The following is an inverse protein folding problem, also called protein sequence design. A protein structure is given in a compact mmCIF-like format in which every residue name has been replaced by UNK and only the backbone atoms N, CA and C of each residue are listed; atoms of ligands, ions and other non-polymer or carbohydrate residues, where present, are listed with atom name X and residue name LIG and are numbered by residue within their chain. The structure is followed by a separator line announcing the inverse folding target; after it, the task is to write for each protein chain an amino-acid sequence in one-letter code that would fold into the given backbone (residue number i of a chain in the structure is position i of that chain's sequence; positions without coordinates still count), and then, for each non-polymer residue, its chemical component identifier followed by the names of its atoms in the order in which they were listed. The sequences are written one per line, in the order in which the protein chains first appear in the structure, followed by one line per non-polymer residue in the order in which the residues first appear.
data_IF_269846068548
#
_entry.id   IF_269846068548
#
_cell.length_a   1.000
_cell.length_b   1.000
_cell.length_c   1.000
_cell.angle_alpha   90.00
_cell.angle_beta   90.00
_cell.angle_gamma   90.00
#
_symmetry.space_group_name_H-M   'P 1'
#
loop_
_entity.id
_entity.type
_entity.pdbx_description
1 polymer ?
#
# COMPACT_ATOMS: atom_id res chain seq x y z
N UNK A 1 28.72 -10.47 -81.50
CA UNK A 1 28.17 -11.43 -80.67
C UNK A 1 28.11 -11.13 -79.15
N UNK A 2 26.87 -11.32 -78.23
CA UNK A 2 25.72 -10.38 -77.42
C UNK A 2 26.50 -10.82 -76.43
N UNK A 3 27.01 -10.14 -75.94
CA UNK A 3 27.39 -9.77 -74.22
C UNK A 3 26.15 -10.55 -73.41
N UNK A 4 25.89 -11.37 -72.26
CA UNK A 4 24.41 -11.81 -71.28
C UNK A 4 24.96 -11.34 -70.55
N UNK A 5 23.59 -10.45 -70.21
CA UNK A 5 23.56 -9.51 -68.68
C UNK A 5 22.90 -10.78 -67.75
N UNK A 6 23.66 -11.46 -67.06
CA UNK A 6 22.78 -12.37 -66.49
C UNK A 6 23.72 -12.76 -64.93
N UNK A 7 24.33 -11.75 -64.74
CA UNK A 7 24.95 -11.53 -62.91
C UNK A 7 24.82 -10.42 -61.99
N UNK A 8 23.83 -10.02 -62.34
CA UNK A 8 23.49 -8.96 -61.08
C UNK A 8 21.82 -9.62 -60.10
N UNK A 9 21.18 -10.53 -60.36
CA UNK A 9 20.07 -10.43 -60.03
C UNK A 9 20.02 -11.73 -58.64
N UNK A 10 20.95 -12.33 -58.41
CA UNK A 10 21.16 -13.63 -57.21
C UNK A 10 21.71 -13.03 -56.27
N UNK A 11 22.21 -11.74 -56.36
CA UNK A 11 22.05 -10.90 -54.39
C UNK A 11 21.39 -10.53 -54.13
N UNK A 12 20.27 -10.01 -54.68
CA UNK A 12 19.60 -9.27 -54.32
C UNK A 12 18.67 -9.90 -52.91
N UNK A 13 18.47 -11.41 -53.23
CA UNK A 13 17.27 -11.88 -52.50
C UNK A 13 17.67 -12.69 -50.84
N UNK A 14 19.26 -12.52 -50.58
CA UNK A 14 19.24 -12.86 -49.82
C UNK A 14 19.28 -12.09 -48.17
N UNK A 15 19.00 -10.79 -48.85
CA UNK A 15 18.80 -9.52 -47.80
C UNK A 15 17.51 -8.78 -47.55
N UNK A 16 16.22 -9.52 -47.79
CA UNK A 16 14.99 -9.71 -47.39
C UNK A 16 14.27 -10.10 -46.46
N UNK A 17 14.85 -11.30 -45.82
CA UNK A 17 14.48 -12.39 -44.78
C UNK A 17 14.63 -11.72 -43.37
N UNK A 18 15.53 -10.93 -42.88
CA UNK A 18 15.36 -10.45 -41.46
C UNK A 18 14.68 -9.34 -41.39
N UNK A 19 13.05 -9.44 -41.76
CA UNK A 19 12.03 -8.46 -41.57
C UNK A 19 11.86 -9.40 -40.07
N UNK A 20 12.29 -9.37 -38.67
CA UNK A 20 12.18 -9.28 -37.50
C UNK A 20 10.30 -9.94 -37.35
N UNK A 21 9.96 -11.13 -37.21
CA UNK A 21 8.40 -11.36 -36.42
C UNK A 21 8.80 -10.53 -35.36
N UNK A 22 8.35 -9.53 -34.99
CA UNK A 22 8.12 -9.22 -33.81
C UNK A 22 5.87 -9.22 -33.77
N UNK A 23 6.06 -10.70 -33.56
CA UNK A 23 4.75 -11.23 -33.25
C UNK A 23 4.56 -10.61 -31.89
N UNK A 24 3.52 -9.12 -31.79
CA UNK A 24 2.75 -8.72 -30.77
C UNK A 24 2.18 -9.59 -29.80
N UNK A 25 2.76 -10.10 -28.66
CA UNK A 25 2.54 -10.98 -28.00
C UNK A 25 1.06 -10.91 -28.05
N UNK A 26 0.15 -11.71 -28.13
CA UNK A 26 -1.36 -11.19 -27.84
C UNK A 26 -1.16 -11.78 -26.99
N UNK A 27 -1.59 -10.78 -25.74
CA UNK A 27 -1.84 -10.67 -24.38
C UNK A 27 -3.46 -10.96 -24.37
N UNK A 28 -3.92 -11.96 -23.50
CA UNK A 28 -5.19 -12.39 -23.41
C UNK A 28 -5.61 -11.11 -21.99
N UNK A 29 -6.48 -10.49 -22.58
CA UNK A 29 -6.94 -9.22 -21.59
C UNK A 29 -7.98 -10.08 -20.54
N UNK A 30 -7.38 -9.73 -19.27
CA UNK A 30 -7.66 -9.84 -18.02
C UNK A 30 -9.31 -10.22 -17.86
N UNK A 31 -9.76 -11.24 -17.33
CA UNK A 31 -10.75 -11.47 -16.93
C UNK A 31 -11.81 -10.67 -15.80
N UNK A 32 -10.95 -10.73 -15.45
CA UNK A 32 -11.38 -9.88 -14.01
C UNK A 32 -10.11 -9.00 -13.63
N UNK A 33 -10.48 -7.67 -12.47
CA UNK A 33 -9.50 -6.78 -12.66
C UNK A 33 -9.55 -6.45 -10.84
N UNK A 34 -8.09 -7.08 -10.16
CA UNK A 34 -8.53 -6.73 -8.88
C UNK A 34 -9.74 -7.94 -8.15
N UNK A 35 -10.17 -8.88 -9.10
CA UNK A 35 -10.80 -9.70 -8.77
C UNK A 35 -12.27 -9.97 -8.85
N UNK A 36 -12.45 -8.91 -9.51
CA UNK A 36 -13.80 -8.79 -10.39
C UNK A 36 -13.96 -7.76 -11.44
N UNK A 37 -14.39 -8.82 -12.43
CA UNK A 37 -15.19 -8.84 -14.00
C UNK A 37 -15.48 -7.07 -14.07
N UNK A 38 -16.50 -6.92 -13.24
CA UNK A 38 -17.04 -5.22 -13.17
C UNK A 38 -16.10 -3.97 -13.08
N UNK A 39 -14.84 -4.31 -12.38
CA UNK A 39 -14.34 -3.28 -12.29
C UNK A 39 -12.86 -3.05 -13.28
N UNK A 40 -13.12 -3.95 -14.30
CA UNK A 40 -11.98 -4.04 -15.33
C UNK A 40 -12.12 -2.17 -15.99
N UNK A 41 -13.80 -1.91 -16.74
CA UNK A 41 -13.95 -1.12 -16.89
C UNK A 41 -14.08 0.24 -16.07
N UNK A 42 -14.16 -0.14 -14.98
CA UNK A 42 -14.06 1.58 -14.02
C UNK A 42 -12.52 2.02 -13.85
N UNK A 43 -12.23 3.29 -14.17
CA UNK A 43 -11.55 4.20 -13.49
C UNK A 43 -11.04 4.02 -12.52
N UNK A 44 -9.75 3.90 -12.51
CA UNK A 44 -8.67 3.98 -11.28
C UNK A 44 -9.43 4.39 -10.20
N UNK A 45 -9.21 5.65 -9.97
CA UNK A 45 -9.96 6.92 -9.59
C UNK A 45 -11.31 7.07 -9.23
N UNK A 46 -11.86 6.05 -9.54
CA UNK A 46 -13.48 5.46 -9.31
C UNK A 46 -13.79 4.18 -8.33
N UNK A 47 -12.40 3.64 -8.20
CA UNK A 47 -12.43 2.35 -7.29
C UNK A 47 -12.32 2.35 -5.47
N UNK A 48 -12.10 1.88 -4.83
CA UNK A 48 -12.05 1.95 -3.80
C UNK A 48 -11.55 0.82 -3.25
N UNK A 49 -10.22 1.28 -2.72
CA UNK A 49 -9.10 -0.47 -2.41
C UNK A 49 -9.17 0.15 -0.89
N UNK A 50 -9.20 -1.81 -0.13
CA UNK A 50 -8.89 -1.85 1.48
C UNK A 50 -6.61 -1.29 1.46
N UNK A 51 -6.95 -0.86 2.22
CA UNK A 51 -5.49 -0.70 2.30
C UNK A 51 -4.88 -0.95 3.70
N UNK A 52 -3.61 -1.48 3.50
CA UNK A 52 -2.97 -1.78 4.92
C UNK A 52 -2.34 -0.93 5.10
N UNK A 53 -2.53 0.27 6.69
CA UNK A 53 -1.34 0.89 7.55
C UNK A 53 -0.61 -0.01 7.79
N UNK A 54 0.64 0.85 7.66
CA UNK A 54 2.42 0.54 8.08
C UNK A 54 1.96 -1.26 7.63
N UNK A 55 1.73 -1.89 6.61
CA UNK A 55 1.94 -3.03 6.06
C UNK A 55 3.25 -3.94 5.99
N UNK A 56 4.09 -3.69 6.51
CA UNK A 56 5.40 -4.04 6.98
C UNK A 56 5.58 -4.48 8.55
N UNK A 57 4.74 -3.47 9.32
CA UNK A 57 5.22 -3.89 10.73
C UNK A 57 4.18 -4.93 10.82
N UNK A 58 4.66 -5.95 11.48
CA UNK A 58 3.82 -7.40 11.34
C UNK A 58 4.66 -7.91 12.46
N UNK A 59 3.67 -8.46 13.49
CA UNK A 59 3.70 -9.25 14.57
C UNK A 59 2.90 -9.60 15.53
N UNK A 60 2.45 -9.57 16.26
CA UNK A 60 1.75 -9.88 17.46
C UNK A 60 2.16 -9.36 19.37
N UNK A 61 3.30 -9.19 18.74
CA UNK A 61 3.67 -9.34 20.40
C UNK A 61 4.88 -7.55 20.53
N UNK A 62 5.03 -6.83 19.89
CA UNK A 62 5.12 -5.50 19.97
C UNK A 62 3.83 -4.18 19.99
N UNK A 63 4.10 -3.20 20.49
CA UNK A 63 3.01 -2.68 20.64
C UNK A 63 3.06 -1.67 19.15
N UNK A 64 3.87 -1.52 18.57
CA UNK A 64 4.00 -0.98 16.83
C UNK A 64 3.75 -1.27 15.71
N UNK A 65 3.10 -2.35 15.71
CA UNK A 65 2.61 -3.68 14.93
C UNK A 65 0.79 -3.28 14.33
N UNK A 66 1.11 -2.68 13.37
CA UNK A 66 -0.13 -2.43 12.68
C UNK A 66 -1.12 -3.92 11.96
N UNK A 67 -0.33 -4.82 11.54
CA UNK A 67 -0.86 -6.59 10.81
C UNK A 67 -0.14 -7.47 11.06
N UNK A 68 -1.52 -8.67 11.46
CA UNK A 68 -0.66 -10.39 12.17
C UNK A 68 -0.15 -10.68 10.94
N UNK A 69 -0.07 -10.40 9.73
CA UNK A 69 0.39 -11.10 8.23
C UNK A 69 0.99 -10.28 7.23
N UNK A 70 2.08 -10.76 6.70
CA UNK A 70 2.76 -9.89 6.04
C UNK A 70 2.27 -9.87 4.63
N UNK A 71 3.13 -8.67 3.85
CA UNK A 71 2.85 -8.58 2.88
C UNK A 71 1.94 -9.32 1.67
N UNK A 72 2.93 -10.44 1.32
CA UNK A 72 2.22 -11.23 0.72
C UNK A 72 0.73 -11.80 0.90
N UNK A 73 0.41 -12.35 2.15
CA UNK A 73 -0.76 -12.78 2.62
C UNK A 73 -1.92 -11.61 2.54
N UNK A 74 -1.45 -10.11 2.85
CA UNK A 74 -2.34 -8.94 3.18
C UNK A 74 -2.19 -9.01 1.24
N UNK A 75 -1.79 -9.14 0.61
CA UNK A 75 -2.25 -9.10 -0.93
C UNK A 75 -2.83 -10.06 -1.42
N UNK A 76 -2.84 -11.33 -0.93
CA UNK A 76 -3.59 -12.28 -1.10
C UNK A 76 -5.10 -12.30 -0.32
N UNK A 77 -5.35 -11.97 0.33
CA UNK A 77 -6.41 -11.40 1.25
C UNK A 77 -7.34 -10.53 0.70
N UNK A 78 -6.96 -9.46 -0.17
CA UNK A 78 -7.11 -8.62 -1.05
C UNK A 78 -7.14 -6.90 -0.73
N UNK A 79 -6.09 -6.69 -0.05
CA UNK A 79 -5.20 -5.82 0.20
C UNK A 79 -4.66 -5.04 -0.89
N UNK A 80 -5.19 -3.95 -1.66
CA UNK A 80 -4.57 -3.38 -2.92
C UNK A 80 -4.20 -1.95 -2.63
N UNK A 81 -3.79 -1.25 -1.37
CA UNK A 81 -3.55 -0.21 -1.19
C UNK A 81 -2.26 -0.92 0.07
N UNK A 82 -0.99 -0.33 -0.15
CA UNK A 82 0.01 -0.84 1.02
C UNK A 82 0.69 0.19 1.60
N UNK A 83 0.15 1.21 2.57
CA UNK A 83 1.07 2.27 2.94
C UNK A 83 2.23 1.61 4.21
N UNK A 84 3.23 2.57 3.57
CA UNK A 84 4.38 2.81 4.62
C UNK A 84 5.01 3.47 5.03
N UNK A 85 5.79 3.83 5.53
CA UNK A 85 6.84 4.70 6.20
C UNK A 85 8.30 4.38 6.15
N UNK A 86 8.82 5.38 5.23
CA UNK A 86 10.09 5.38 4.86
C UNK A 86 11.41 6.45 5.82
N UNK A 87 12.27 5.49 6.72
CA UNK A 87 12.97 5.92 7.37
C UNK A 87 14.54 6.24 6.63
N UNK A 88 15.54 7.21 7.33
CA UNK A 88 16.84 6.52 7.01
C UNK A 88 17.62 6.33 8.19
N UNK A 89 18.02 5.23 7.61
CA UNK A 89 18.69 4.00 9.06
C UNK A 89 20.53 4.29 8.36
N UNK A 90 21.40 4.83 8.41
CA UNK A 90 22.45 4.79 8.24
C UNK A 90 22.98 4.95 6.62
N UNK A 91 22.27 5.62 6.11
CA UNK A 91 21.98 5.90 4.41
C UNK A 91 21.04 4.97 3.81
N UNK A 92 20.43 4.09 4.17
CA UNK A 92 19.87 2.65 3.42
C UNK A 92 17.92 3.56 4.03
N UNK A 93 17.50 3.60 2.96
CA UNK A 93 16.02 3.25 3.71
C UNK A 93 15.09 2.14 3.99
N UNK A 94 14.90 2.03 5.15
CA UNK A 94 14.18 1.15 5.99
C UNK A 94 12.94 1.32 6.17
N UNK A 95 12.26 0.77 6.22
CA UNK A 95 10.63 0.55 6.76
C UNK A 95 11.02 0.36 8.02
N UNK A 96 10.49 1.43 8.77
CA UNK A 96 10.52 2.00 10.32
C UNK A 96 8.96 2.28 10.77
N UNK A 97 8.35 2.01 11.88
CA UNK A 97 7.30 2.59 12.29
C UNK A 97 8.44 4.48 12.51
N UNK A 98 7.38 4.93 13.91
CA UNK A 98 8.19 6.92 14.09
C UNK A 98 9.37 6.45 13.93
N UNK A 99 10.06 5.10 14.67
CA UNK A 99 11.55 5.42 14.53
C UNK A 99 12.10 3.62 14.24
N UNK A 100 13.25 3.42 13.69
CA UNK A 100 13.78 2.12 13.51
C UNK A 100 14.09 1.65 14.74
N UNK A 101 13.76 2.22 15.94
CA UNK A 101 14.48 1.88 17.03
C UNK A 101 13.25 0.91 17.81
N UNK A 102 12.07 1.76 17.53
CA UNK A 102 10.34 1.62 17.61
C UNK A 102 10.49 -0.17 17.13
N UNK A 103 10.38 0.34 15.93
CA UNK A 103 9.81 -1.29 14.62
C UNK A 103 10.91 -1.02 13.36
N UNK A 104 11.50 -1.92 13.35
CA UNK A 104 11.92 -1.87 12.07
C UNK A 104 11.76 -3.28 11.41
N UNK A 105 10.64 -2.92 10.17
CA UNK A 105 10.50 -4.10 8.74
C UNK A 105 11.13 -4.81 8.14
N UNK A 106 13.09 -4.05 8.23
CA UNK A 106 13.54 -4.55 7.09
C UNK A 106 14.12 -3.06 5.97
N UNK A 107 14.65 -3.34 4.81
CA UNK A 107 14.92 -2.39 3.61
C UNK A 107 13.51 -2.34 2.94
N UNK A 108 13.58 -1.06 2.23
CA UNK A 108 12.27 -0.77 1.32
C UNK A 108 12.76 -2.12 -0.04
N UNK A 109 13.57 -2.22 -0.34
CA UNK A 109 14.17 -2.89 -1.10
C UNK A 109 13.56 -4.05 -1.01
N UNK A 110 13.87 -4.98 0.00
CA UNK A 110 13.78 -6.21 0.44
C UNK A 110 12.06 -6.11 0.42
N UNK A 111 11.29 -5.36 0.65
CA UNK A 111 9.53 -5.20 1.06
C UNK A 111 9.00 -5.09 -0.40
N UNK A 112 9.46 -4.12 -1.37
CA UNK A 112 9.05 -4.11 -2.84
C UNK A 112 9.85 -5.40 -3.62
N UNK A 113 10.53 -6.27 -3.18
CA UNK A 113 11.25 -7.56 -3.99
C UNK A 113 9.78 -8.28 -3.34
N UNK A 114 9.22 -8.83 -2.36
CA UNK A 114 8.12 -9.24 -1.74
C UNK A 114 7.18 -9.05 -2.89
N UNK A 115 6.34 -7.97 -3.12
CA UNK A 115 5.53 -6.96 -3.73
C UNK A 115 5.57 -7.30 -5.27
N UNK A 116 6.78 -6.76 -6.05
CA UNK A 116 7.42 -7.79 -6.92
C UNK A 116 6.98 -8.93 -7.33
N UNK A 117 7.42 -10.08 -6.56
CA UNK A 117 7.38 -11.92 -6.73
C UNK A 117 5.82 -12.04 -6.71
N UNK A 118 4.87 -11.39 -5.91
CA UNK A 118 3.34 -11.61 -5.95
C UNK A 118 2.87 -10.90 -7.32
N UNK A 119 2.89 -9.39 -7.24
CA UNK A 119 3.07 -8.82 -9.13
C UNK A 119 2.76 -9.68 -9.94
N UNK A 120 4.20 -10.16 -9.70
CA UNK A 120 4.64 -10.81 -11.25
C UNK A 120 3.80 -12.42 -11.27
N UNK A 121 2.95 -12.86 -9.78
CA UNK A 121 1.96 -14.53 -9.74
C UNK A 121 0.70 -13.61 -10.60
N UNK A 122 0.34 -12.75 -10.11
CA UNK A 122 -1.14 -12.02 -10.08
C UNK A 122 -1.13 -10.56 -11.25
N UNK A 123 -1.11 -11.00 -12.05
CA UNK A 123 -1.15 -10.24 -13.73
C UNK A 123 -2.22 -9.35 -13.79
N UNK A 124 -3.52 -10.13 -13.06
CA UNK A 124 -4.63 -9.13 -13.51
C UNK A 124 -5.10 -8.23 -11.91
N UNK A 125 -3.81 -7.86 -11.14
CA UNK A 125 -4.03 -6.83 -9.76
C UNK A 125 -3.21 -5.66 -10.58
N UNK A 126 -4.12 -4.57 -10.12
CA UNK A 126 -3.26 -3.06 -9.70
C UNK A 126 -3.52 -2.75 -8.27
N UNK A 127 -1.89 -2.84 -7.92
CA UNK A 127 -1.47 -2.27 -6.64
C UNK A 127 -0.96 -1.06 -6.72
N UNK A 128 -1.48 -0.37 -5.39
CA UNK A 128 -0.98 1.33 -4.77
C UNK A 128 -0.16 0.70 -3.96
N UNK A 129 1.02 1.63 -3.74
CA UNK A 129 1.94 2.10 -2.84
C UNK A 129 1.88 3.35 -2.25
N UNK A 130 1.53 3.61 -1.18
CA UNK A 130 1.69 4.84 -0.57
C UNK A 130 2.60 4.75 0.40
N UNK A 131 3.81 5.72 0.41
CA UNK A 131 4.88 6.23 0.44
C UNK A 131 5.27 7.60 1.74
N UNK A 132 4.91 7.22 2.94
CA UNK A 132 5.42 8.31 3.97
C UNK A 132 6.82 8.73 3.91
N UNK A 133 7.56 9.95 3.76
CA UNK A 133 9.18 10.24 3.45
C UNK A 133 9.07 10.76 4.47
N UNK A 134 9.03 10.04 5.61
CA UNK A 134 9.28 10.50 7.06
C UNK A 134 11.09 11.58 7.28
N UNK A 135 11.88 10.72 6.42
CA UNK A 135 13.31 11.53 6.43
C UNK A 135 13.89 12.33 5.12
N UNK A 136 12.73 12.66 4.30
CA UNK A 136 13.05 13.62 3.26
C UNK A 136 13.98 13.46 2.30
N UNK A 137 13.98 12.01 1.99
CA UNK A 137 14.94 11.02 0.93
C UNK A 137 14.18 12.21 -0.46
N UNK A 138 15.55 12.15 -1.42
CA UNK A 138 14.72 12.61 -2.18
C UNK A 138 14.30 11.48 -4.22
N UNK A 139 13.50 11.95 -4.60
CA UNK A 139 12.48 11.17 -5.10
C UNK A 139 13.67 10.06 -6.17
N UNK A 140 14.74 10.20 -6.79
CA UNK A 140 15.83 9.65 -7.17
C UNK A 140 16.30 8.03 -6.44
N UNK A 141 16.53 8.62 -5.20
CA UNK A 141 16.50 7.63 -3.98
C UNK A 141 15.90 6.42 -3.78
N UNK A 142 14.66 7.12 -4.18
CA UNK A 142 13.37 5.53 -4.26
C UNK A 142 13.40 4.95 -5.60
N UNK A 143 13.38 6.09 -6.55
CA UNK A 143 13.60 5.45 -7.98
C UNK A 143 14.62 3.95 -8.00
N UNK A 144 15.78 4.30 -7.04
CA UNK A 144 17.34 3.60 -6.95
C UNK A 144 16.67 1.84 -6.52
N UNK A 145 16.08 2.50 -5.75
CA UNK A 145 15.03 1.06 -4.91
C UNK A 145 14.27 0.52 -5.67
N UNK A 146 13.51 1.48 -6.54
CA UNK A 146 12.48 0.76 -7.61
C UNK A 146 12.66 0.05 -8.38
N UNK A 147 14.21 0.57 -9.06
CA UNK A 147 14.85 -0.08 -10.39
C UNK A 147 15.56 -1.84 -9.62
N UNK A 148 16.61 -1.72 -8.33
CA UNK A 148 16.40 -2.11 -7.87
C UNK A 148 15.67 -3.78 -8.08
N UNK A 149 14.32 -2.97 -7.14
CA UNK A 149 13.21 -4.43 -7.33
C UNK A 149 12.51 -4.71 -8.46
N UNK A 150 12.81 -3.98 -9.18
CA UNK A 150 12.45 -3.97 -10.84
C UNK A 150 10.70 -3.68 -10.61
N UNK A 151 10.83 -2.91 -9.91
CA UNK A 151 9.38 -2.33 -9.83
C UNK A 151 8.65 -0.84 -10.90
N UNK A 152 9.97 -0.44 -10.99
CA UNK A 152 10.33 0.55 -12.22
C UNK A 152 9.43 0.08 -13.81
N UNK A 153 9.55 -0.95 -14.33
CA UNK A 153 8.78 -0.93 -15.19
C UNK A 153 7.75 -1.23 -14.99
N UNK A 154 6.87 -1.65 -13.39
CA UNK A 154 5.86 -2.27 -13.66
C UNK A 154 4.60 -0.37 -13.19
N UNK A 155 5.70 0.64 -12.96
CA UNK A 155 5.02 1.65 -12.30
C UNK A 155 4.06 2.43 -13.41
N UNK A 156 2.77 3.07 -13.03
CA UNK A 156 2.22 3.96 -13.92
C UNK A 156 2.85 5.33 -13.66
N UNK A 157 2.77 5.65 -14.81
CA UNK A 157 3.43 7.33 -15.04
C UNK A 157 2.39 8.16 -15.70
N UNK A 158 2.00 8.71 -14.66
CA UNK A 158 0.47 10.08 -15.20
C UNK A 158 0.75 11.22 -16.12
N UNK A 159 0.06 11.70 -17.20
CA UNK A 159 0.06 12.18 -17.91
C UNK A 159 0.31 13.62 -17.66
N UNK A 160 0.30 13.88 -15.77
CA UNK A 160 0.32 15.47 -15.38
C UNK A 160 0.52 15.28 -13.99
N UNK A 161 1.17 15.86 -13.13
CA UNK A 161 1.75 15.79 -11.45
C UNK A 161 0.40 15.74 -10.81
N UNK A 162 -0.43 16.30 -11.30
CA UNK A 162 -1.95 16.54 -10.88
C UNK A 162 -2.83 16.29 -11.70
N UNK A 163 -3.56 15.15 -11.17
CA UNK A 163 -4.64 14.27 -12.32
C UNK A 163 -5.88 14.34 -11.05
N UNK A 164 -6.90 14.65 -11.64
CA UNK A 164 -8.13 14.97 -11.42
C UNK A 164 -9.02 13.52 -11.27
N UNK A 165 -9.79 13.11 -10.06
CA UNK A 165 -9.92 11.88 -9.84
C UNK A 165 -10.55 10.90 -11.26
N UNK A 166 -11.08 11.62 -11.97
CA UNK A 166 -11.89 11.22 -13.36
C UNK A 166 -10.75 10.76 -14.47
N UNK A 167 -9.72 11.32 -14.57
CA UNK A 167 -8.69 11.56 -15.40
C UNK A 167 -7.91 10.40 -15.21
N UNK A 168 -8.02 9.38 -14.11
CA UNK A 168 -7.17 8.03 -14.15
C UNK A 168 -7.59 7.59 -14.95
N UNK A 169 -6.60 6.21 -15.56
CA UNK A 169 -7.08 5.13 -16.70
C UNK A 169 -7.87 4.23 -16.57
N UNK A 170 -8.69 3.27 -16.93
CA UNK A 170 -9.50 2.17 -16.44
C UNK A 170 -8.40 1.01 -15.62
N UNK A 171 -8.80 0.24 -14.83
CA UNK A 171 -8.08 -0.83 -14.19
C UNK A 171 -7.53 -1.76 -15.37
N UNK A 172 -8.19 -2.06 -15.87
CA UNK A 172 -7.97 -2.92 -17.78
C UNK A 172 -6.79 -2.15 -18.38
N UNK A 173 -6.98 -0.82 -18.45
CA UNK A 173 -6.03 -0.15 -19.56
C UNK A 173 -4.79 -0.29 -18.51
N UNK A 174 -4.33 0.07 -17.32
CA UNK A 174 -3.17 0.16 -16.45
C UNK A 174 -2.89 -1.69 -16.70
N UNK A 175 -3.41 -2.69 -16.73
CA UNK A 175 -3.29 -3.86 -16.44
C UNK A 175 -2.86 -4.28 -17.97
N UNK A 176 -3.46 -4.17 -19.32
CA UNK A 176 -2.65 -4.17 -20.56
C UNK A 176 -1.48 -3.21 -20.99
N UNK A 177 -1.47 -2.75 -20.35
CA UNK A 177 -0.15 -1.59 -20.77
C UNK A 177 0.98 -2.44 -19.50
N UNK A 178 0.27 -3.10 -18.89
CA UNK A 178 1.58 -3.42 -17.75
C UNK A 178 1.84 -2.80 -16.56
N UNK A 179 1.41 -1.51 -16.68
CA UNK A 179 2.08 -0.11 -15.74
C UNK A 179 0.74 -0.47 -14.24
N UNK A 180 1.06 -1.69 -13.95
CA UNK A 180 -0.36 -1.96 -13.10
C UNK A 180 0.25 -1.75 -11.41
N UNK A 181 1.45 -0.86 -11.08
CA UNK A 181 1.64 -0.47 -9.25
C UNK A 181 1.80 1.13 -9.81
N UNK A 182 0.82 2.05 -9.10
CA UNK A 182 0.58 2.97 -8.66
C UNK A 182 1.06 3.77 -6.97
N UNK A 183 1.99 4.31 -7.36
CA UNK A 183 2.77 5.08 -6.17
C UNK A 183 2.64 6.49 -5.53
N UNK A 184 2.07 6.69 -4.58
CA UNK A 184 2.21 8.14 -4.08
C UNK A 184 3.52 7.97 -3.19
N UNK A 185 3.76 9.15 -3.12
CA UNK A 185 4.81 10.15 -2.14
C UNK A 185 4.35 10.95 -1.54
N UNK A 186 4.10 11.07 0.09
CA UNK A 186 3.46 12.04 0.96
C UNK A 186 4.21 13.73 0.73
N UNK A 187 5.27 13.63 0.37
CA UNK A 187 6.06 14.36 0.39
C UNK A 187 7.64 14.46 -0.40
N UNK A 188 8.25 15.13 -1.19
CA UNK A 188 9.01 15.03 -1.97
C UNK A 188 9.04 13.79 -3.38
N UNK A 189 8.20 14.21 -4.04
CA UNK A 189 8.07 13.72 -5.62
C UNK A 189 8.63 15.09 -6.20
N UNK A 190 8.78 14.10 -7.32
CA UNK A 190 9.65 15.44 -8.61
C UNK A 190 9.20 14.60 -9.45
N UNK A 191 7.97 14.95 -10.16
CA UNK A 191 7.77 14.60 -11.26
C UNK A 191 8.14 14.83 -12.70
N UNK A 192 9.45 15.65 -12.90
CA UNK A 192 10.71 15.70 -13.54
C UNK A 192 11.30 14.79 -13.76
N UNK A 193 11.76 14.25 -13.08
CA UNK A 193 13.09 13.62 -12.69
C UNK A 193 11.95 12.14 -12.56
N UNK A 194 11.52 12.06 -11.46
CA UNK A 194 10.91 10.41 -11.56
C UNK A 194 9.59 10.38 -11.23
N UNK A 195 8.91 10.35 -13.04
CA UNK A 195 6.94 10.90 -13.10
C UNK A 195 6.09 9.48 -12.58
N UNK A 196 6.74 8.93 -12.14
CA UNK A 196 5.99 7.48 -11.49
C UNK A 196 6.09 7.60 -9.89
N UNK A 197 6.51 8.71 -9.35
CA UNK A 197 6.89 9.11 -8.20
C UNK A 197 5.60 9.99 -7.87
N UNK A 198 4.31 9.50 -7.57
CA UNK A 198 3.27 10.90 -8.03
C UNK A 198 3.17 11.09 -6.17
N UNK A 199 2.78 12.78 -6.41
CA UNK A 199 2.74 13.41 -4.96
C UNK A 199 1.35 13.34 -4.61
N UNK A 200 1.17 12.86 -3.32
CA UNK A 200 -0.06 12.17 -2.86
C UNK A 200 -1.01 13.89 -2.49
N UNK A 201 -0.53 14.67 -1.79
CA UNK A 201 -1.32 15.85 -1.77
C UNK A 201 -1.55 16.41 -2.73
N UNK A 202 -1.43 16.76 -4.29
CA UNK A 202 -1.92 16.98 -5.10
C UNK A 202 -2.55 16.19 -5.85
N UNK A 203 -2.91 14.84 -5.50
CA UNK A 203 -3.99 13.57 -6.25
C UNK A 203 -4.52 13.42 -5.45
N UNK A 204 -4.81 13.48 -3.68
CA UNK A 204 -5.07 12.42 -2.65
C UNK A 204 -5.15 13.69 -1.58
N UNK A 205 -6.51 14.03 -1.05
CA UNK A 205 -6.52 14.50 0.43
C UNK A 205 -7.20 13.09 1.45
N UNK A 206 -6.60 13.71 2.46
CA UNK A 206 -6.87 12.59 3.58
C UNK A 206 -8.04 13.25 4.69
N UNK A 207 -8.44 11.74 5.72
CA UNK A 207 -9.04 12.54 6.83
C UNK A 207 -7.75 12.09 7.91
N UNK A 208 -8.19 12.68 9.42
CA UNK A 208 -7.12 12.67 10.35
C UNK A 208 -6.87 11.62 10.45
N UNK A 209 -5.73 11.33 11.25
CA UNK A 209 -5.04 10.36 11.55
C UNK A 209 -4.72 10.16 12.78
N UNK A 210 -4.25 9.02 13.53
CA UNK A 210 -3.96 9.18 15.09
C UNK A 210 -5.00 9.17 16.16
N UNK A 211 -6.14 8.55 15.72
CA UNK A 211 -7.45 9.12 16.26
C UNK A 211 -7.46 7.96 17.54
N UNK A 212 -8.20 8.55 18.69
CA UNK A 212 -8.36 7.80 19.71
C UNK A 212 -9.67 7.59 20.61
N UNK A 213 -10.22 8.24 19.20
CA UNK A 213 -11.81 8.06 19.65
C UNK A 213 -12.44 7.38 18.69
N UNK A 214 -13.72 6.60 18.66
CA UNK A 214 -14.47 5.70 17.45
C UNK A 214 -15.05 6.79 16.80
N UNK A 215 -14.61 8.06 16.56
CA UNK A 215 -16.00 8.88 15.88
C UNK A 215 -14.99 9.67 14.70
N UNK A 216 -14.66 8.42 13.72
CA UNK A 216 -13.89 8.34 12.62
C UNK A 216 -15.01 9.60 11.71
N UNK A 217 -14.62 10.67 11.09
CA UNK A 217 -15.87 11.82 10.92
C UNK A 217 -14.88 11.51 9.42
N UNK A 218 -15.72 12.46 8.35
CA UNK A 218 -14.96 12.49 6.88
C UNK A 218 -14.16 13.86 6.36
N UNK A 219 -13.51 15.30 7.42
CA UNK A 219 -13.29 16.07 7.21
C UNK A 219 -11.92 16.16 6.39
N UNK A 220 -11.75 17.00 5.88
CA UNK A 220 -10.43 16.95 4.97
C UNK A 220 -9.29 17.63 5.99
N UNK A 221 -8.18 16.76 6.32
CA UNK A 221 -7.45 16.63 7.21
C UNK A 221 -6.13 17.53 6.28
N UNK A 222 -5.48 16.76 5.42
CA UNK A 222 -4.19 17.30 4.88
C UNK A 222 -4.61 17.26 2.95
N UNK A 223 -3.72 18.04 2.32
CA UNK A 223 -3.75 18.33 0.93
C UNK A 223 -2.76 19.70 0.71
N UNK A 224 -2.61 19.54 -0.36
CA UNK A 224 -2.23 20.83 -1.37
C UNK A 224 -2.76 21.21 -2.54
N UNK A 225 -4.10 20.16 -2.54
CA UNK A 225 -4.69 20.08 -4.25
C UNK A 225 -5.78 21.08 -3.83
N UNK A 226 -7.02 20.45 -5.25
CA UNK A 226 -8.23 20.96 -4.82
C UNK A 226 -9.35 19.48 -4.53
N UNK A 227 -9.12 19.14 -3.27
CA UNK A 227 -10.20 18.42 -2.83
C UNK A 227 -11.76 17.92 -3.73
N UNK A 228 -12.29 18.85 -4.04
CA UNK A 228 -13.36 18.72 -5.31
C UNK A 228 -13.47 17.63 -6.51
N UNK A 229 -12.05 17.81 -6.68
CA UNK A 229 -11.34 16.73 -8.01
C UNK A 229 -10.59 15.67 -7.55
N UNK A 230 -9.82 15.54 -6.19
CA UNK A 230 -9.01 14.91 -6.01
C UNK A 230 -9.59 13.41 -5.55
N UNK A 231 -8.57 12.91 -5.63
CA UNK A 231 -9.27 11.35 -4.84
C UNK A 231 -8.95 11.22 -3.55
N UNK A 232 -9.61 10.50 -2.56
CA UNK A 232 -9.42 10.83 -1.25
C UNK A 232 -8.96 9.38 -0.42
N UNK A 233 -8.68 9.53 0.83
CA UNK A 233 -8.04 8.18 1.69
C UNK A 233 -8.66 8.90 3.13
N UNK A 234 -9.68 7.48 3.47
CA UNK A 234 -9.82 7.46 4.57
C UNK A 234 -9.14 7.01 5.76
N UNK A 235 -8.26 7.56 6.62
CA UNK A 235 -7.63 6.89 7.96
C UNK A 235 -8.53 6.13 9.22
N UNK A 236 -8.74 4.89 8.56
CA UNK A 236 -9.51 3.86 9.62
C UNK A 236 -9.37 3.52 10.18
N UNK A 237 -8.07 3.68 11.32
CA UNK A 237 -7.76 2.54 12.44
C UNK A 237 -7.30 3.74 13.67
N UNK A 238 -7.70 3.25 14.79
CA UNK A 238 -8.23 3.78 16.28
C UNK A 238 -6.65 3.37 17.10
N UNK A 239 -6.73 4.69 17.56
CA UNK A 239 -5.14 4.14 18.62
C UNK A 239 -5.39 4.21 20.32
N UNK A 240 -4.83 4.24 21.15
CA UNK A 240 -4.83 4.17 21.87
C UNK A 240 -3.33 5.21 22.61
N UNK A 241 -3.18 5.89 23.61
CA UNK A 241 -1.63 6.30 24.33
C UNK A 241 -1.22 5.33 25.06
N UNK A 242 -0.44 4.79 25.25
CA UNK A 242 0.38 3.81 26.30
C UNK A 242 1.59 4.53 26.27
N UNK A 243 1.96 4.80 27.65
CA UNK A 243 3.33 6.15 27.77
C UNK A 243 3.10 7.36 26.87
N UNK A 244 2.32 8.17 26.63
CA UNK A 244 2.01 9.21 25.66
C UNK A 244 2.40 9.32 24.04
N UNK A 245 2.82 8.00 23.65
CA UNK A 245 2.74 7.73 22.36
C UNK A 245 1.72 6.92 21.87
N UNK A 246 0.70 7.27 20.77
CA UNK A 246 -0.12 6.44 20.22
C UNK A 246 0.47 5.33 19.71
N UNK A 247 -0.30 4.30 20.00
CA UNK A 247 -0.14 2.87 19.53
C UNK A 247 -1.59 2.12 18.87
N UNK A 248 -1.71 1.43 18.16
CA UNK A 248 -3.00 0.28 17.65
C UNK A 248 -3.26 0.15 18.77
N UNK A 249 -4.82 0.54 18.75
CA UNK A 249 -5.79 -0.30 19.28
C UNK A 249 -6.66 -1.80 18.47
N UNK A 250 -5.54 -2.87 19.18
CA UNK A 250 -6.36 -3.88 18.33
C UNK A 250 -7.47 -4.58 19.12
N UNK A 251 -7.43 -4.34 20.75
CA UNK A 251 -8.66 -4.92 20.87
C UNK A 251 -9.80 -4.49 20.45
N UNK A 252 -9.96 -3.38 19.64
CA UNK A 252 -10.95 -2.28 18.92
C UNK A 252 -10.85 -2.62 17.23
N UNK A 253 -10.22 -3.84 16.76
CA UNK A 253 -10.37 -4.04 15.22
C UNK A 253 -11.38 -4.88 14.66
N UNK A 254 -11.83 -5.63 15.99
CA UNK A 254 -13.12 -6.11 15.58
C UNK A 254 -14.42 -4.99 15.08
N UNK A 255 -14.21 -3.68 16.23
CA UNK A 255 -15.48 -2.78 15.76
C UNK A 255 -15.54 -2.11 14.63
N UNK A 256 -13.70 -1.61 14.72
CA UNK A 256 -13.18 -1.06 13.89
C UNK A 256 -13.74 -1.28 11.84
N UNK A 257 -13.05 -2.44 12.00
CA UNK A 257 -12.82 -2.95 10.62
C UNK A 257 -14.28 -4.00 10.59
N UNK A 258 -15.25 -3.51 11.64
CA UNK A 258 -16.66 -4.00 10.94
C UNK A 258 -17.56 -3.45 10.19
N UNK A 259 -18.43 -4.39 9.51
CA UNK A 259 -19.46 -3.73 8.10
C UNK A 259 -20.71 -2.27 8.56
N UNK A 260 -21.09 -2.83 10.01
CA UNK A 260 -21.85 -2.02 10.69
C UNK A 260 -21.62 -1.53 11.54
N UNK A 261 -22.47 -0.83 12.40
CA UNK A 261 -22.34 -0.38 13.51
C UNK A 261 -21.21 0.52 14.31
N UNK A 262 -21.44 1.44 15.10
CA UNK A 262 -20.98 2.70 15.94
C UNK A 262 -18.90 2.21 15.91
N UNK A 263 -18.97 3.33 14.71
CA UNK A 263 -17.06 2.94 14.91
C UNK A 263 -16.88 2.27 13.93
N UNK A 264 -17.71 1.60 12.60
CA UNK A 264 -16.95 0.77 11.96
C UNK A 264 -16.93 1.24 10.68
N UNK A 265 -15.92 0.80 10.02
CA UNK A 265 -15.58 1.32 8.60
C UNK A 265 -16.86 1.60 7.66
N UNK A 266 -17.94 0.45 7.78
CA UNK A 266 -18.82 0.30 6.97
C UNK A 266 -19.72 1.98 7.45
N UNK A 267 -19.82 2.56 8.91
CA UNK A 267 -20.40 4.20 9.70
C UNK A 267 -19.61 4.89 8.86
N UNK A 268 -18.72 4.94 9.06
CA UNK A 268 -17.63 6.11 7.88
C UNK A 268 -17.64 6.16 6.79
N UNK A 269 -17.44 5.24 6.14
CA UNK A 269 -17.97 4.69 4.52
C UNK A 269 -19.66 5.65 3.58
N UNK A 270 -20.42 5.46 5.22
CA UNK A 270 -21.73 6.15 5.03
C UNK A 270 -21.88 6.84 4.98
N UNK A 271 -20.65 7.79 6.15
CA UNK A 271 -21.12 9.19 6.43
C UNK A 271 -20.14 10.23 5.24
N UNK A 272 -19.18 9.34 4.86
CA UNK A 272 -18.48 10.43 3.65
C UNK A 272 -18.99 10.21 2.57
N UNK A 273 -20.06 8.93 2.13
CA UNK A 273 -20.52 8.80 1.30
C UNK A 273 -21.77 10.18 1.26
N UNK A 274 -22.57 10.31 2.21
CA UNK A 274 -23.83 11.53 2.20
C UNK A 274 -22.58 12.61 1.97
N UNK A 275 -21.52 12.76 2.99
CA UNK A 275 -21.01 14.35 2.72
C UNK A 275 -20.71 14.84 1.05
N UNK A 276 -20.10 13.74 0.60
CA UNK A 276 -19.33 13.87 -0.34
C UNK A 276 -19.89 13.56 -1.95
N UNK A 277 -20.77 13.01 -1.57
CA UNK A 277 -21.92 11.99 -3.05
C UNK A 277 -21.06 11.16 -3.65
N UNK A 278 -19.87 10.67 -2.97
CA UNK A 278 -18.76 9.34 -3.73
C UNK A 278 -18.47 8.50 -2.68
N UNK A 279 -17.88 7.67 -2.92
CA UNK A 279 -16.80 6.56 -2.04
C UNK A 279 -15.71 7.26 -1.66
N UNK A 280 -14.95 6.92 -0.71
CA UNK A 280 -13.16 6.48 -0.79
C UNK A 280 -12.87 6.17 -1.82
N UNK A 281 -11.60 6.50 -2.19
CA UNK A 281 -10.84 5.80 -2.68
C UNK A 281 -9.99 4.84 -2.25
N UNK A 282 -9.69 5.17 -0.83
CA UNK A 282 -8.79 3.74 0.30
C UNK A 282 -9.04 4.16 1.70
N UNK A 283 -9.11 3.02 1.98
CA UNK A 283 -9.85 2.56 2.84
C UNK A 283 -8.96 1.88 3.74
N UNK A 284 -7.95 2.92 4.60
CA UNK A 284 -6.52 2.60 5.47
C UNK A 284 -7.31 2.12 6.60
N UNK A 285 -6.33 0.98 6.68
CA UNK A 285 -7.07 0.09 8.34
C UNK A 285 -5.81 -0.79 8.82
N UNK A 286 -5.62 -0.90 10.21
CA UNK A 286 -5.01 -1.95 11.11
C UNK A 286 -5.86 -3.24 10.93
N UNK A 287 -4.78 -4.47 11.25
CA UNK A 287 -5.05 -5.75 11.53
C UNK A 287 -6.51 -6.06 11.06
N UNK A 288 -6.24 -5.69 9.41
CA UNK A 288 -7.07 -5.90 8.65
C UNK A 288 -8.20 -7.28 8.72
N UNK A 289 -7.56 -8.61 9.05
CA UNK A 289 -7.95 -10.13 9.27
C UNK A 289 -9.19 -9.69 10.68
N UNK A 290 -8.77 -8.56 11.19
CA UNK A 290 -10.23 -8.71 12.53
C UNK A 290 -11.63 -7.97 11.45
N UNK A 291 -12.45 -9.28 12.11
CA UNK A 291 -14.14 -8.73 11.51
C UNK A 291 -14.22 -9.80 10.11
N UNK A 292 -13.09 -10.40 10.02
CA UNK A 292 -13.59 -12.15 9.22
C UNK A 292 -13.52 -11.46 7.58
N UNK A 293 -13.43 -10.31 7.04
CA UNK A 293 -13.45 -9.93 5.88
C UNK A 293 -14.41 -9.11 5.84
N UNK A 294 -14.87 -8.27 6.26
CA UNK A 294 -15.80 -7.27 6.34
C UNK A 294 -15.28 -5.89 6.38
N UNK A 295 -14.25 -5.92 5.81
CA UNK A 295 -13.44 -4.53 5.53
C UNK A 295 -13.69 -4.99 3.87
N UNK A 296 -13.32 -6.00 3.63
CA UNK A 296 -13.88 -6.22 2.20
C UNK A 296 -14.74 -6.17 1.61
N UNK A 297 -16.13 -6.53 2.48
CA UNK A 297 -17.24 -6.53 1.78
C UNK A 297 -17.49 -5.22 2.05
N UNK A 298 -17.15 -4.31 2.84
CA UNK A 298 -17.49 -2.61 2.62
C UNK A 298 -17.33 -1.90 1.28
N UNK A 299 -15.92 -2.25 0.73
CA UNK A 299 -15.06 -2.19 -0.06
C UNK A 299 -15.89 -2.74 -1.77
N UNK A 300 -16.47 -4.27 -1.26
CA UNK A 300 -16.95 -4.63 -2.24
C UNK A 300 -18.53 -3.67 -2.79
N UNK A 301 -18.87 -3.97 -1.70
CA UNK A 301 -20.39 -3.09 -1.30
C UNK A 301 -20.18 -1.25 -1.99
N UNK A 302 -19.50 -0.70 -1.47
CA UNK A 302 -19.18 0.80 -2.51
C UNK A 302 -18.41 1.01 -3.72
N UNK A 303 -17.96 -0.53 -4.39
CA UNK A 303 -17.75 -0.69 -5.63
C UNK A 303 -19.09 -1.14 -6.46
N UNK A 304 -19.90 -1.47 -5.79
CA UNK A 304 -21.00 -2.14 -6.43
C UNK A 304 -21.07 -3.31 -7.42
N UNK A 305 -20.03 -3.90 -6.24
CA UNK A 305 -19.78 -5.31 -7.04
C UNK A 305 -20.16 -6.68 -5.75
N UNK A 306 -20.76 -7.92 -6.05
CA UNK A 306 -20.63 -8.93 -4.92
C UNK A 306 -19.96 -9.08 -4.09
N UNK A 307 -19.74 -8.99 -2.75
CA UNK A 307 -18.72 -9.47 -1.83
C UNK A 307 -18.79 -11.31 -1.71
N UNK A 308 -17.87 -11.72 -2.94
CA UNK A 308 -18.18 -13.57 -3.09
C UNK A 308 -16.28 -13.65 -2.79
N UNK A 309 -15.96 -13.71 -1.75
CA UNK A 309 -14.38 -14.52 -1.51
C UNK A 309 -13.93 -15.43 -1.63
N UNK A 310 -13.28 -15.95 -2.29
CA UNK A 310 -13.02 -16.84 -3.17
C UNK A 310 -12.12 -18.18 -2.54
N UNK A 311 -11.38 -17.40 -1.31
CA UNK A 311 -10.66 -18.10 -0.86
C UNK A 311 -10.61 -17.51 0.95
N UNK A 312 -9.86 -18.36 1.96
CA UNK A 312 -10.34 -17.60 3.23
C UNK A 312 -9.72 -16.66 3.59
N UNK A 313 -10.05 -15.37 4.02
CA UNK A 313 -9.38 -14.63 4.58
C UNK A 313 -8.35 -14.64 5.81
N UNK A 314 -7.56 -14.88 6.07
CA UNK A 314 -6.88 -14.56 7.46
C UNK A 314 -7.74 -14.20 8.71
N UNK A 315 -7.04 -15.11 9.62
CA UNK A 315 -7.63 -15.17 11.36
C UNK A 315 -6.68 -14.59 11.71
N UNK A 316 -7.47 -13.90 12.98
CA UNK A 316 -6.51 -13.09 13.76
C UNK A 316 -5.44 -13.69 14.64
N UNK A 317 -4.22 -13.33 14.53
CA UNK A 317 -3.34 -14.31 15.00
C UNK A 317 -3.68 -14.12 17.01
N UNK A 318 -3.54 -15.27 17.92
CA UNK A 318 -3.48 -14.87 18.87
C UNK A 318 -1.93 -14.81 19.52
N UNK A 319 -1.95 -13.51 20.33
CA UNK A 319 -0.79 -13.58 21.58
C UNK A 319 -0.35 -14.93 21.67
N UNK A 320 0.07 -15.86 21.10
CA UNK A 320 0.89 -17.36 22.00
C UNK A 320 1.78 -16.82 22.84
N UNK A 321 2.46 -16.75 23.72
CA UNK A 321 3.74 -16.81 24.17
C UNK A 321 4.45 -17.88 23.87
N UNK A 322 4.50 -18.24 23.42
CA UNK A 322 5.76 -19.26 22.98
C UNK A 322 6.96 -19.37 23.44
N UNK A 323 6.52 -20.12 25.20
CA UNK A 323 7.31 -20.77 25.81
C UNK A 323 8.38 -21.87 25.46
N UNK A 324 9.17 -21.59 24.08
CA UNK A 324 10.10 -22.40 23.97
C UNK A 324 11.29 -22.66 25.41
N UNK A 325 11.12 -24.23 25.70
CA UNK A 325 11.43 -24.99 26.31
C UNK A 325 12.99 -25.10 26.04
N UNK A 326 14.01 -24.45 26.59
CA UNK A 326 15.24 -24.78 26.66
C UNK A 326 15.44 -25.47 27.32
N UNK A 327 16.29 -26.67 28.10
CA UNK A 327 16.24 -27.14 29.52
C UNK A 327 17.77 -25.94 29.47
N UNK A 328 18.01 -25.46 30.51
CA UNK A 328 19.91 -25.25 31.67
C UNK A 328 19.28 -24.70 32.56
N UNK A 329 20.23 -25.50 33.44
CA UNK A 329 19.84 -25.31 34.95
C UNK A 329 19.99 -23.93 35.71
N UNK A 330 19.56 -23.65 37.06
CA UNK A 330 19.23 -22.83 38.44
C UNK A 330 19.37 -21.53 37.93
N UNK A 331 18.58 -20.96 38.24
CA UNK A 331 18.61 -20.86 39.97
C UNK A 331 16.86 -19.36 39.89
N UNK A 332 16.26 -19.85 41.12
CA UNK A 332 14.97 -19.12 41.42
C UNK A 332 15.51 -17.81 41.37
N UNK A 333 14.94 -16.56 40.57
CA UNK A 333 14.05 -15.58 41.35
C UNK A 333 12.71 -15.21 40.34
N UNK A 334 12.12 -15.49 41.41
CA UNK A 334 10.77 -15.09 40.69
C UNK A 334 10.27 -13.58 40.75
N UNK A 335 10.10 -13.49 39.61
CA UNK A 335 9.70 -12.22 39.19
C UNK A 335 8.27 -12.18 38.49
N UNK A 336 7.58 -11.45 39.01
CA UNK A 336 6.12 -11.30 38.17
C UNK A 336 5.54 -10.66 36.80
N UNK A 337 4.71 -11.54 36.37
CA UNK A 337 4.53 -11.96 35.07
C UNK A 337 3.83 -10.38 34.51
N UNK A 338 5.11 -9.03 33.77
CA UNK A 338 4.17 -7.66 33.69
C UNK A 338 5.15 -6.92 32.65
N UNK A 339 6.74 -7.36 32.62
CA UNK A 339 7.90 -6.62 32.38
C UNK A 339 8.01 -6.90 30.95
N UNK A 340 7.64 -7.32 30.33
CA UNK A 340 8.54 -7.89 28.84
C UNK A 340 8.03 -6.99 27.03
N UNK A 341 7.51 -5.87 27.68
CA UNK A 341 6.92 -5.11 27.07
C UNK A 341 7.79 -3.41 27.46
N UNK A 342 8.54 -3.51 28.18
CA UNK A 342 9.25 -2.31 28.40
C UNK A 342 10.12 -1.58 27.96
N UNK A 343 10.90 -2.72 27.11
CA UNK A 343 12.46 -2.04 27.28
C UNK A 343 12.77 -1.02 25.62
N UNK A 344 12.04 -1.50 25.07
CA UNK A 344 11.89 -0.25 23.74
C UNK A 344 11.35 0.80 23.93
N UNK A 345 10.28 1.19 24.93
CA UNK A 345 9.26 2.35 25.20
C UNK A 345 10.33 3.14 25.90
N UNK A 346 11.45 2.87 26.74
CA UNK A 346 12.31 3.81 27.26
C UNK A 346 12.95 4.69 26.65
N UNK A 347 13.60 4.38 25.50
CA UNK A 347 14.45 4.76 24.87
C UNK A 347 13.80 5.82 23.84
N UNK A 348 12.51 6.31 23.73
CA UNK A 348 12.08 7.68 23.12
C UNK A 348 11.75 8.53 23.83
N UNK A 349 11.87 8.67 25.02
CA UNK A 349 11.58 9.55 25.76
C UNK A 349 12.73 11.12 26.15
N UNK A 350 13.74 10.82 25.35
CA UNK A 350 14.79 11.68 25.37
C UNK A 350 15.04 12.28 23.80
N UNK A 351 14.12 12.22 22.86
CA UNK A 351 14.39 12.50 22.07
C UNK A 351 13.21 13.75 21.35
N UNK A 352 12.18 13.69 21.87
CA UNK A 352 11.16 14.65 21.46
C UNK A 352 10.96 15.76 22.54
N UNK A 353 12.11 16.49 22.06
CA UNK A 353 12.23 17.82 22.26
C UNK A 353 11.82 19.02 21.18
N UNK A 354 12.71 18.13 19.70
CA UNK A 354 12.54 19.23 18.62
C UNK A 354 11.92 18.31 17.69
N UNK A 355 10.04 18.80 17.42
CA UNK A 355 9.23 17.72 16.67
C UNK A 355 8.28 18.13 16.02
N UNK A 356 7.76 18.87 17.31
CA UNK A 356 6.39 19.72 17.43
C UNK A 356 6.97 21.69 16.41
N UNK A 357 6.76 21.60 15.67
CA UNK A 357 6.75 22.70 14.87
C UNK A 357 7.12 22.73 13.81
N UNK A 358 6.42 23.03 12.80
CA UNK A 358 6.87 23.33 10.90
C UNK A 358 5.83 21.90 10.54
N UNK A 359 4.70 22.47 10.47
CA UNK A 359 3.72 22.62 8.87
C UNK A 359 2.77 23.91 8.88
N UNK A 360 2.88 24.97 8.52
CA UNK A 360 1.91 25.67 7.53
C UNK A 360 2.82 26.05 6.36
#
# INVERSE_FOLDING_TARGET
MLFSSNLLAQVASLLLLSHASNAAATHRRATTCNGYSQLCDVSYGNVSFVGAHDSYAVGTNNLAVNQDYDVTQQLNDGIRLLQMQAHNNSGTIQLCHTSCSLYNGGTLEDYLGKVRSWMESNTADVVTLLIVNSDNFVATEYDTVFKAASLDTLSYSPTSSNMSRDAWPTLNTLIDAGTRLVTFLDNGADFASVPYLIDEFTNIWETAYDVTDTTFNCEVNRTTGDTSTQMYLINHFLDRYVLGQPVPYVDKANETNAANGTGSLGAQVTTCEAQYSRAPNFLLVDFYEYGGGSVFEVAATINGVEYSPTSAIATPKSTTSSTSSSNAGSSIVNLLPGQKQWVAFAAVISGIIYGASIVI
#
